data_IF_497626892342
#
_entry.id   IF_497626892342
#
_cell.length_a   1.000
_cell.length_b   1.000
_cell.length_c   1.000
_cell.angle_alpha   90.00
_cell.angle_beta   90.00
_cell.angle_gamma   90.00
#
_symmetry.space_group_name_H-M   'P 1'
#
loop_
_entity.id
_entity.type
_entity.pdbx_description
1 polymer ?
#
# COMPACT_ATOMS: atom_id res chain seq x y z
N UNK A 1 16.74 -17.26 5.37
CA UNK A 1 16.27 -16.32 6.38
C UNK A 1 15.45 -15.11 6.02
N UNK A 2 14.27 -15.28 6.59
CA UNK A 2 13.18 -14.05 5.87
C UNK A 2 12.71 -13.49 7.19
N UNK A 3 12.54 -12.00 6.90
CA UNK A 3 12.35 -11.11 8.14
C UNK A 3 11.27 -10.51 7.77
N UNK A 4 10.24 -11.07 8.92
CA UNK A 4 8.68 -10.43 8.61
C UNK A 4 8.30 -9.35 9.72
N UNK A 5 8.66 -8.10 9.46
CA UNK A 5 7.76 -7.01 10.62
C UNK A 5 6.56 -6.88 10.52
N UNK A 6 6.36 -7.33 12.12
CA UNK A 6 4.94 -7.00 12.65
C UNK A 6 5.08 -6.15 13.69
N UNK A 7 4.43 -4.92 13.45
CA UNK A 7 4.35 -3.85 14.62
C UNK A 7 5.89 -3.20 15.29
N UNK A 8 6.56 -3.38 14.45
CA UNK A 8 8.13 -2.57 15.80
C UNK A 8 8.82 -3.78 16.08
N UNK A 9 8.18 -5.42 15.98
CA UNK A 9 8.98 -6.49 16.64
C UNK A 9 9.23 -7.78 15.56
N UNK A 10 10.65 -7.04 15.15
CA UNK A 10 11.31 -8.17 14.56
C UNK A 10 11.10 -9.90 15.03
N UNK A 11 10.14 -10.58 14.15
CA UNK A 11 9.94 -11.48 14.63
C UNK A 11 10.68 -12.48 13.63
N UNK A 12 11.88 -13.41 14.12
CA UNK A 12 12.67 -14.27 12.83
C UNK A 12 11.76 -15.45 13.24
N UNK A 13 11.30 -15.97 12.07
CA UNK A 13 10.87 -17.09 11.55
C UNK A 13 11.21 -18.57 11.24
N UNK A 14 11.90 -19.23 11.79
CA UNK A 14 12.63 -20.26 11.30
C UNK A 14 11.66 -21.13 11.07
N UNK A 15 10.41 -21.36 10.20
CA UNK A 15 10.05 -22.51 9.67
C UNK A 15 9.70 -23.34 8.90
N UNK A 16 9.88 -24.61 9.10
CA UNK A 16 10.50 -25.74 8.20
C UNK A 16 9.16 -25.41 6.49
N UNK A 17 9.56 -25.76 5.50
CA UNK A 17 9.07 -25.34 4.35
C UNK A 17 7.71 -26.45 4.46
N UNK A 18 7.50 -27.27 4.75
CA UNK A 18 6.44 -28.46 4.97
C UNK A 18 5.24 -27.55 6.28
N UNK A 19 5.34 -26.46 7.28
CA UNK A 19 4.85 -25.78 8.03
C UNK A 19 4.88 -24.54 7.42
N UNK A 20 5.17 -24.13 6.39
CA UNK A 20 4.83 -22.82 5.40
C UNK A 20 3.83 -23.21 4.28
N UNK A 21 3.90 -24.33 3.97
CA UNK A 21 2.81 -25.11 2.67
C UNK A 21 1.22 -25.22 3.63
N UNK A 22 1.47 -25.43 5.35
CA UNK A 22 0.69 -25.63 5.50
C UNK A 22 -0.30 -24.71 6.39
N UNK A 23 0.16 -23.40 6.34
CA UNK A 23 0.18 -21.93 7.07
C UNK A 23 -0.85 -21.18 5.59
N UNK A 24 -0.11 -21.26 4.27
CA UNK A 24 -1.02 -20.48 3.46
C UNK A 24 -2.03 -21.67 2.84
N UNK A 25 -1.94 -23.20 3.03
CA UNK A 25 -3.17 -23.42 2.68
C UNK A 25 -4.10 -23.30 3.54
N UNK A 26 -3.54 -23.31 4.95
CA UNK A 26 -4.93 -23.07 5.87
C UNK A 26 -5.02 -21.76 6.25
N UNK A 27 -4.82 -20.76 5.09
CA UNK A 27 -4.68 -19.37 5.50
C UNK A 27 -5.94 -18.86 6.72
N UNK A 28 -7.05 -18.86 5.74
CA UNK A 28 -8.24 -17.96 6.56
C UNK A 28 -8.40 -18.90 7.41
N UNK A 29 -8.56 -20.19 7.69
CA UNK A 29 -8.95 -21.14 9.55
C UNK A 29 -7.79 -20.00 10.53
N UNK A 30 -6.58 -19.92 10.21
CA UNK A 30 -5.32 -19.47 11.09
C UNK A 30 -5.64 -17.85 11.14
N UNK A 31 -5.97 -17.27 10.78
CA UNK A 31 -6.43 -15.87 10.57
C UNK A 31 -7.88 -15.78 11.32
N UNK A 32 -8.64 -16.80 11.34
CA UNK A 32 -9.71 -16.67 12.58
C UNK A 32 -9.76 -17.14 13.46
N UNK A 33 -8.38 -17.90 13.84
CA UNK A 33 -7.92 -18.57 15.42
C UNK A 33 -7.14 -17.23 15.79
N UNK A 34 -6.43 -16.62 15.17
CA UNK A 34 -5.55 -15.36 15.56
C UNK A 34 -6.86 -14.07 15.36
N UNK A 35 -7.78 -14.14 14.85
CA UNK A 35 -8.64 -12.69 15.26
C UNK A 35 -9.60 -13.11 16.83
N UNK A 36 -10.07 -14.57 16.94
CA UNK A 36 -10.74 -14.85 18.08
C UNK A 36 -9.52 -14.67 19.46
N UNK A 37 -8.56 -15.21 19.39
CA UNK A 37 -7.96 -15.09 20.27
C UNK A 37 -7.72 -13.52 20.77
N UNK A 38 -7.69 -12.09 19.62
CA UNK A 38 -8.09 -11.21 19.85
C UNK A 38 -9.34 -10.65 19.88
N UNK A 39 -10.26 -11.15 19.96
CA UNK A 39 -11.76 -10.67 20.08
C UNK A 39 -12.08 -9.61 21.07
N UNK A 40 -11.31 -9.24 22.43
CA UNK A 40 -11.31 -8.93 23.62
C UNK A 40 -10.97 -7.04 23.02
N UNK A 41 -10.07 -7.17 22.29
CA UNK A 41 -9.73 -5.99 21.83
C UNK A 41 -9.72 -5.37 20.63
N UNK A 42 -9.64 -6.06 19.43
CA UNK A 42 -10.18 -5.52 18.28
C UNK A 42 -11.07 -6.26 17.52
N UNK A 43 -11.90 -5.52 16.24
CA UNK A 43 -13.26 -6.04 15.89
C UNK A 43 -13.01 -6.35 14.36
N UNK A 44 -11.90 -5.63 14.12
CA UNK A 44 -11.48 -6.63 12.83
C UNK A 44 -10.29 -6.19 12.15
N UNK A 45 -10.01 -6.94 11.12
CA UNK A 45 -8.29 -6.72 10.80
C UNK A 45 -8.42 -6.35 9.54
N UNK A 46 -7.68 -5.19 8.99
CA UNK A 46 -7.34 -5.18 7.67
C UNK A 46 -5.74 -5.58 7.49
N UNK A 47 -5.77 -6.16 6.31
CA UNK A 47 -5.31 -6.64 5.33
C UNK A 47 -4.31 -6.00 4.32
N UNK A 48 -3.11 -5.48 3.71
CA UNK A 48 -2.75 -4.53 3.23
C UNK A 48 -1.83 -5.33 2.39
N UNK A 49 -1.68 -5.84 0.89
CA UNK A 49 -0.88 -6.56 0.26
C UNK A 49 -0.20 -5.60 -0.76
N UNK A 50 0.46 -5.27 -0.47
CA UNK A 50 1.50 -3.65 -1.40
C UNK A 50 2.45 -4.61 -2.21
N UNK A 51 2.35 -3.84 -3.75
CA UNK A 51 3.63 -4.40 -4.19
C UNK A 51 3.23 -5.73 -4.91
N UNK A 52 1.93 -6.37 -5.27
CA UNK A 52 1.97 -7.90 -5.62
C UNK A 52 2.92 -8.13 -7.47
N UNK A 53 3.27 -7.24 -7.23
CA UNK A 53 3.92 -7.42 -8.67
C UNK A 53 5.14 -8.97 -8.93
N UNK A 54 5.55 -9.53 -7.87
CA UNK A 54 6.01 -10.51 -7.78
C UNK A 54 5.58 -11.77 -7.52
N UNK A 55 4.11 -11.65 -7.47
CA UNK A 55 3.06 -12.89 -7.57
C UNK A 55 1.43 -12.31 -7.89
N UNK A 56 1.40 -11.42 -8.69
CA UNK A 56 0.45 -11.57 -9.97
C UNK A 56 0.63 -12.06 -11.28
N UNK A 57 1.81 -12.81 -11.53
CA UNK A 57 1.69 -13.38 -12.34
C UNK A 57 2.06 -15.26 -12.23
N UNK A 58 1.81 -15.83 -10.57
CA UNK A 58 1.52 -17.14 -10.20
C UNK A 58 -0.21 -17.72 -10.28
N UNK A 59 -0.64 -18.02 -10.80
CA UNK A 59 -1.80 -19.34 -10.97
C UNK A 59 -2.02 -19.91 -8.97
N UNK A 60 -0.95 -20.11 -8.65
CA UNK A 60 -1.41 -20.61 -7.06
C UNK A 60 -1.76 -19.34 -6.56
N UNK A 61 -0.79 -18.15 -6.20
CA UNK A 61 -1.23 -17.02 -5.60
C UNK A 61 -2.47 -16.80 -5.57
N UNK A 62 -3.57 -16.55 -7.24
CA UNK A 62 -4.86 -16.29 -8.05
C UNK A 62 -5.67 -16.96 -6.91
N UNK A 63 -5.22 -18.47 -7.12
CA UNK A 63 -6.30 -19.35 -6.44
C UNK A 63 -6.26 -19.67 -4.52
N UNK A 64 -4.90 -18.93 -4.20
CA UNK A 64 -4.85 -18.80 -2.77
C UNK A 64 -5.64 -17.36 -2.37
N UNK A 65 -5.55 -16.54 -3.28
CA UNK A 65 -6.47 -15.32 -2.95
C UNK A 65 -7.92 -15.72 -2.96
N UNK A 66 -8.14 -16.42 -3.98
CA UNK A 66 -10.13 -16.80 -4.11
C UNK A 66 -10.26 -17.86 -2.96
N UNK A 67 -9.88 -18.71 -3.16
CA UNK A 67 -10.09 -19.54 -1.72
C UNK A 67 -10.17 -18.67 -0.55
N UNK A 68 -9.05 -18.10 0.24
CA UNK A 68 -9.08 -17.35 1.15
C UNK A 68 -10.16 -16.43 1.33
N UNK A 69 -10.80 -15.49 0.16
CA UNK A 69 -12.06 -14.82 -0.11
C UNK A 69 -13.02 -15.68 0.29
N UNK A 70 -13.39 -17.01 -0.19
CA UNK A 70 -14.54 -17.69 -0.43
C UNK A 70 -14.71 -18.53 1.35
N UNK A 71 -13.87 -18.66 1.36
CA UNK A 71 -13.88 -19.28 2.99
C UNK A 71 -13.98 -18.09 3.84
N UNK A 72 -13.47 -17.24 3.99
CA UNK A 72 -14.03 -15.64 4.63
C UNK A 72 -15.54 -15.13 4.41
N UNK A 73 -16.00 -15.36 2.97
CA UNK A 73 -17.27 -15.26 2.63
C UNK A 73 -18.45 -16.43 3.28
N UNK A 74 -18.22 -17.43 2.80
CA UNK A 74 -19.03 -18.35 3.24
C UNK A 74 -19.39 -19.39 4.62
N UNK A 75 -17.86 -19.02 5.93
CA UNK A 75 -18.45 -18.97 7.21
C UNK A 75 -19.31 -18.40 8.04
N UNK A 76 -20.39 -18.88 8.67
CA UNK A 76 -21.21 -18.18 9.48
C UNK A 76 -21.26 -17.28 10.69
N UNK A 77 -19.43 -17.34 10.59
CA UNK A 77 -18.59 -16.80 11.79
C UNK A 77 -17.98 -15.84 11.49
N UNK A 78 -18.74 -14.69 11.17
CA UNK A 78 -17.72 -13.62 10.58
C UNK A 78 -17.09 -12.83 11.18
N UNK A 79 -15.69 -13.32 10.83
CA UNK A 79 -14.91 -12.46 11.26
C UNK A 79 -14.65 -11.53 10.31
N UNK A 80 -14.46 -9.87 10.30
CA UNK A 80 -14.31 -9.02 9.82
C UNK A 80 -12.98 -8.54 9.48
N UNK A 81 -12.90 -9.43 8.03
CA UNK A 81 -11.27 -9.20 7.29
C UNK A 81 -11.56 -8.36 6.02
N UNK A 82 -10.62 -7.41 6.21
CA UNK A 82 -10.80 -6.54 4.78
C UNK A 82 -9.31 -6.60 4.12
N UNK A 83 -9.09 -7.17 2.76
CA UNK A 83 -8.17 -7.37 2.00
C UNK A 83 -7.78 -5.97 1.15
N UNK A 84 -6.82 -5.20 1.38
CA UNK A 84 -6.46 -4.45 0.22
C UNK A 84 -5.62 -4.56 -0.73
N UNK A 85 -5.44 -5.02 -1.86
CA UNK A 85 -4.59 -5.21 -2.01
C UNK A 85 -4.08 -4.09 -3.40
N UNK A 86 -3.03 -3.63 -3.09
CA UNK A 86 -2.15 -2.47 -3.83
C UNK A 86 -1.86 -2.58 -4.85
N UNK A 87 -1.67 -1.93 -6.39
CA UNK A 87 -0.92 -2.57 -7.42
C UNK A 87 -1.79 -1.91 -8.67
N UNK A 88 -0.80 -1.99 -9.90
CA UNK A 88 -1.48 -1.53 -11.44
C UNK A 88 -2.40 -2.30 -11.78
N UNK A 89 -3.41 -1.71 -12.34
CA UNK A 89 -4.49 -2.36 -13.28
C UNK A 89 -3.80 -3.39 -13.79
N UNK A 90 -2.71 -3.53 -14.32
CA UNK A 90 -2.22 -4.61 -15.33
C UNK A 90 -1.94 -6.00 -14.28
N UNK A 91 -1.71 -5.60 -12.97
CA UNK A 91 -1.48 -6.99 -12.24
C UNK A 91 -2.70 -7.14 -12.00
N UNK A 92 -3.76 -6.80 -11.76
CA UNK A 92 -5.50 -7.37 -11.67
C UNK A 92 -5.74 -7.73 -12.75
N UNK A 93 -5.59 -7.61 -13.65
CA UNK A 93 -5.97 -8.13 -15.14
C UNK A 93 -5.28 -9.48 -15.42
N UNK A 94 -3.88 -9.21 -14.44
CA UNK A 94 -3.20 -10.68 -14.56
C UNK A 94 -3.45 -11.93 -14.19
N UNK A 95 -4.25 -11.20 -12.58
CA UNK A 95 -4.77 -11.86 -11.61
C UNK A 95 -6.23 -13.01 -11.96
N UNK A 96 -7.03 -11.83 -12.94
CA UNK A 96 -8.29 -12.11 -13.67
C UNK A 96 -8.56 -13.45 -14.38
N UNK A 97 -7.19 -13.13 -15.03
CA UNK A 97 -6.85 -13.93 -16.27
C UNK A 97 -6.39 -15.48 -15.90
N UNK A 98 -5.64 -15.44 -14.93
CA UNK A 98 -5.19 -16.65 -14.29
C UNK A 98 -6.64 -17.07 -13.54
N UNK A 99 -7.37 -16.16 -12.90
CA UNK A 99 -8.35 -16.82 -11.82
C UNK A 99 -9.77 -15.72 -12.29
N UNK A 100 -10.45 -16.11 -13.13
CA UNK A 100 -11.66 -15.50 -13.65
C UNK A 100 -12.81 -14.44 -12.86
N UNK A 101 -12.72 -15.78 -11.88
CA UNK A 101 -13.68 -15.40 -10.29
C UNK A 101 -13.08 -14.32 -9.52
N UNK A 102 -11.77 -14.35 -9.72
CA UNK A 102 -11.66 -12.79 -8.72
C UNK A 102 -12.66 -11.68 -8.98
N UNK A 103 -12.70 -11.91 -10.92
CA UNK A 103 -13.21 -10.76 -10.98
C UNK A 103 -14.49 -9.65 -9.94
N UNK A 104 -15.23 -10.91 -9.66
CA UNK A 104 -16.22 -9.98 -9.11
C UNK A 104 -16.04 -9.74 -7.14
N UNK A 105 -14.80 -10.52 -7.45
CA UNK A 105 -14.52 -10.19 -5.75
C UNK A 105 -13.55 -9.05 -5.35
N UNK A 106 -12.62 -8.32 -6.49
CA UNK A 106 -12.82 -7.27 -6.30
C UNK A 106 -13.08 -6.09 -6.53
N UNK A 107 -13.21 -5.03 -5.38
CA UNK A 107 -13.98 -3.80 -5.31
C UNK A 107 -12.48 -2.67 -5.38
N UNK A 108 -12.47 -2.14 -6.76
CA UNK A 108 -11.31 -1.27 -7.34
C UNK A 108 -12.25 0.13 -7.35
N UNK A 109 -10.74 0.43 -6.45
CA UNK A 109 -11.02 1.85 -5.99
C UNK A 109 -9.60 2.61 -6.38
N UNK A 110 -10.05 3.34 -7.49
CA UNK A 110 -9.02 4.06 -8.42
C UNK A 110 -7.75 5.20 -8.55
N UNK A 111 -7.35 5.37 -7.90
CA UNK A 111 -6.00 6.30 -7.40
C UNK A 111 -5.93 7.55 -8.56
N UNK A 112 -6.51 8.09 -8.72
CA UNK A 112 -6.14 9.55 -9.45
C UNK A 112 -4.75 10.16 -9.43
N UNK A 113 -4.32 10.55 -10.31
CA UNK A 113 -3.65 12.29 -9.60
C UNK A 113 -4.30 13.29 -9.25
N UNK A 114 -3.63 13.72 -8.56
CA UNK A 114 -3.94 14.96 -7.42
C UNK A 114 -4.17 15.81 -9.05
N UNK A 115 -5.16 16.50 -8.57
CA UNK A 115 -5.66 18.17 -9.40
C UNK A 115 -4.96 19.18 -9.39
N UNK A 116 -4.82 20.08 -10.14
CA UNK A 116 -3.89 21.50 -10.09
C UNK A 116 -4.22 22.07 -9.19
N UNK A 117 -5.38 22.04 -8.01
CA UNK A 117 -5.94 22.32 -6.96
C UNK A 117 -5.04 22.05 -5.73
N UNK A 118 -5.13 20.64 -5.34
CA UNK A 118 -4.61 19.47 -4.61
C UNK A 118 -3.08 20.27 -4.69
N UNK A 119 -2.50 20.20 -5.75
CA UNK A 119 -1.13 19.89 -6.04
C UNK A 119 -0.43 21.23 -5.53
N UNK A 120 -0.84 22.64 -6.04
CA UNK A 120 -0.62 23.75 -5.29
C UNK A 120 -1.14 23.95 -3.85
N UNK A 121 -2.38 23.27 -2.93
CA UNK A 121 -1.97 23.07 -1.55
C UNK A 121 -1.34 22.46 -1.21
N UNK A 122 -0.52 21.26 -1.66
CA UNK A 122 0.15 20.26 -1.05
C UNK A 122 1.80 21.38 -1.35
N UNK A 123 2.01 22.03 -2.38
CA UNK A 123 3.05 23.02 -2.52
C UNK A 123 3.32 24.03 -1.15
N UNK A 124 2.10 24.72 -1.31
CA UNK A 124 1.59 25.81 -0.49
C UNK A 124 1.86 25.25 0.89
N UNK A 125 1.19 24.53 1.57
CA UNK A 125 1.18 24.08 2.74
C UNK A 125 2.56 23.50 3.48
N UNK A 126 3.42 22.76 2.44
CA UNK A 126 4.84 21.92 2.49
C UNK A 126 6.08 23.24 2.58
N UNK A 127 5.78 24.56 1.47
CA UNK A 127 7.13 25.80 1.72
C UNK A 127 6.12 26.59 3.04
N UNK A 128 4.80 26.39 3.55
CA UNK A 128 4.55 27.40 4.16
C UNK A 128 4.92 26.96 5.84
N UNK A 129 4.45 25.37 5.97
CA UNK A 129 4.97 24.82 7.18
C UNK A 129 6.61 25.47 7.66
N UNK A 130 7.47 25.48 6.60
CA UNK A 130 8.79 25.91 7.32
C UNK A 130 8.66 27.72 6.89
N UNK A 131 8.39 28.44 6.41
CA UNK A 131 8.41 29.48 6.54
C UNK A 131 8.65 30.36 5.32
N UNK A 132 8.40 29.91 4.21
CA UNK A 132 8.82 29.84 2.72
C UNK A 132 7.19 30.45 1.97
N UNK A 133 7.58 31.79 1.49
CA UNK A 133 6.66 32.02 0.49
C UNK A 133 7.12 31.76 -0.76
N UNK A 134 6.10 30.95 -1.50
CA UNK A 134 6.52 30.82 -3.26
C UNK A 134 5.82 32.04 -3.75
N UNK A 135 6.27 32.56 -5.01
CA UNK A 135 6.13 33.50 -5.96
C UNK A 135 5.12 32.51 -6.62
N UNK A 136 3.47 33.30 -6.96
CA UNK A 136 2.46 32.99 -8.31
C UNK A 136 3.35 32.02 -9.38
N UNK A 137 4.10 32.55 -10.25
CA UNK A 137 4.70 32.06 -11.53
C UNK A 137 5.34 30.84 -10.95
N UNK A 138 6.45 30.73 -9.87
CA UNK A 138 6.88 29.57 -9.52
C UNK A 138 5.96 28.39 -8.68
N UNK A 139 4.91 28.97 -8.08
CA UNK A 139 3.93 27.85 -8.25
C UNK A 139 2.86 27.48 -9.74
N UNK A 140 2.71 28.22 -10.35
CA UNK A 140 2.50 27.68 -11.45
C UNK A 140 3.45 26.44 -11.88
N UNK A 141 4.63 27.11 -12.43
CA UNK A 141 5.82 25.82 -12.83
C UNK A 141 5.87 24.51 -12.18
N UNK A 142 5.86 24.82 -10.77
CA UNK A 142 5.94 23.24 -10.28
C UNK A 142 4.47 22.67 -10.37
N UNK A 143 3.11 23.11 -9.89
CA UNK A 143 2.21 22.56 -10.34
C UNK A 143 1.93 21.73 -11.56
N UNK A 144 2.45 22.56 -12.61
CA UNK A 144 2.36 22.30 -14.36
C UNK A 144 3.42 21.07 -14.02
N UNK A 145 4.95 21.25 -13.64
CA UNK A 145 5.68 19.93 -14.13
C UNK A 145 5.49 18.83 -13.27
N UNK A 146 4.71 18.64 -12.06
CA UNK A 146 4.31 17.89 -11.36
C UNK A 146 3.50 16.84 -12.05
N UNK A 147 2.38 17.35 -12.33
CA UNK A 147 1.80 16.58 -13.12
C UNK A 147 0.73 15.54 -12.20
N UNK A 148 0.47 16.42 -11.36
CA UNK A 148 -0.38 15.74 -10.10
C UNK A 148 0.54 14.43 -9.55
N UNK A 149 1.43 14.07 -10.16
CA UNK A 149 1.86 12.98 -9.31
C UNK A 149 2.55 13.46 -7.87
N UNK A 150 2.71 12.46 -6.80
CA UNK A 150 2.95 12.51 -5.59
C UNK A 150 4.31 12.57 -5.52
N UNK A 151 4.94 12.01 -6.43
CA UNK A 151 6.06 11.69 -6.07
C UNK A 151 6.98 12.29 -7.21
N UNK A 152 6.79 12.91 -8.04
CA UNK A 152 7.19 14.17 -8.94
C UNK A 152 6.95 15.59 -8.09
N UNK A 153 5.69 15.94 -7.55
CA UNK A 153 5.77 16.82 -6.39
C UNK A 153 6.45 17.14 -5.30
N UNK A 154 6.74 15.87 -4.64
CA UNK A 154 7.63 15.77 -3.52
C UNK A 154 9.41 16.12 -4.32
N UNK A 155 10.16 15.24 -5.47
CA UNK A 155 11.45 15.80 -6.07
C UNK A 155 11.44 17.01 -6.36
N UNK A 156 10.29 17.68 -7.32
CA UNK A 156 10.16 18.75 -7.46
C UNK A 156 10.08 19.64 -6.22
N UNK A 157 9.84 19.95 -5.23
CA UNK A 157 9.36 20.83 -4.02
C UNK A 157 10.85 20.74 -3.02
N UNK A 158 11.73 19.48 -3.16
CA UNK A 158 12.87 19.19 -2.49
C UNK A 158 14.21 19.48 -3.86
N UNK A 159 13.83 19.84 -4.56
CA UNK A 159 14.95 20.58 -6.14
C UNK A 159 14.63 21.56 -5.42
N UNK A 160 13.55 22.30 -5.44
CA UNK A 160 13.28 23.82 -5.17
C UNK A 160 13.86 24.26 -3.97
N UNK A 161 13.18 23.93 -2.74
CA UNK A 161 13.93 23.93 -1.52
C UNK A 161 15.10 24.20 -1.48
N UNK A 162 16.22 22.86 -2.31
CA UNK A 162 17.58 23.27 -2.08
C UNK A 162 18.20 23.75 -2.93
N UNK A 163 17.87 24.70 -3.94
CA UNK A 163 17.92 25.39 -4.56
C UNK A 163 18.06 26.95 -4.14
N UNK A 164 16.63 27.03 -3.36
CA UNK A 164 16.73 28.27 -2.56
C UNK A 164 17.44 28.79 -0.98
N UNK A 165 17.72 28.27 -0.09
CA UNK A 165 18.43 27.76 1.05
C UNK A 165 19.34 27.18 0.87
N UNK A 166 20.36 26.61 -0.65
CA UNK A 166 21.96 26.16 -0.21
C UNK A 166 21.88 24.43 -0.03
N UNK A 167 22.79 24.13 -0.01
CA UNK A 167 22.92 23.14 0.33
C UNK A 167 22.84 22.68 1.88
N UNK A 168 21.94 22.25 2.70
CA UNK A 168 21.72 21.88 4.02
C UNK A 168 22.52 20.37 3.96
N UNK A 169 23.26 19.72 4.33
CA UNK A 169 24.18 18.73 4.51
C UNK A 169 23.31 18.29 5.20
N UNK A 170 22.45 17.57 5.44
CA UNK A 170 21.52 16.56 5.86
C UNK A 170 21.37 15.31 5.18
N UNK A 171 21.31 14.46 5.91
CA UNK A 171 21.41 12.80 5.29
C UNK A 171 20.45 12.09 5.36
N UNK A 172 19.65 12.02 4.20
CA UNK A 172 18.67 11.12 4.09
C UNK A 172 17.59 10.75 5.35
N UNK A 173 16.23 11.22 5.52
CA UNK A 173 15.53 10.03 6.09
C UNK A 173 14.10 10.16 5.06
N UNK A 174 14.30 9.62 4.16
CA UNK A 174 12.72 9.24 3.40
C UNK A 174 11.83 9.29 4.62
N UNK A 175 11.36 10.12 4.71
CA UNK A 175 9.97 9.82 5.28
C UNK A 175 8.95 9.62 4.14
N UNK A 176 8.72 8.14 3.73
CA UNK A 176 7.89 7.97 3.03
C UNK A 176 6.83 7.66 3.31
N UNK A 177 6.01 8.84 3.01
CA UNK A 177 4.37 9.25 3.33
C UNK A 177 3.99 8.41 2.57
N UNK A 178 3.84 6.91 2.30
CA UNK A 178 2.64 6.17 1.64
C UNK A 178 1.43 6.58 1.67
N UNK A 179 1.10 7.35 0.61
CA UNK A 179 -0.65 7.38 -0.06
C UNK A 179 -0.92 5.54 -0.22
#
# INVERSE_FOLDING_TARGET
>A
MKQVGLFGISVELEIPEADLASLVHGFAPHLRKLLAGLRNERQAMLIILDDINGLAGSAEFANWLKSTVDEIATNGNSVSVCILVVGLDERRQQLIRLQPSLARVFDVVEIKPWSREETSDFFCRTFGSVGIKVEDRAMELMVKFSGGLPVLAHEIGDAVWRKSNGPVNRRWRCVCWYF
#
